data_IF_328350192239
#
_entry.id   IF_328350192239
#
_cell.length_a   1.000
_cell.length_b   1.000
_cell.length_c   1.000
_cell.angle_alpha   90.00
_cell.angle_beta   90.00
_cell.angle_gamma   90.00
#
_symmetry.space_group_name_H-M   'P 1'
#
loop_
_entity.id
_entity.type
_entity.pdbx_description
1 polymer ?
#
# COMPACT_ATOMS: atom_id res chain seq x y z
N UNK A 1 0.99 -1.65 19.43
CA UNK A 1 -0.12 -1.82 18.24
C UNK A 1 -1.47 -0.44 17.94
N UNK A 2 -1.82 0.11 18.84
CA UNK A 2 -2.99 1.63 17.56
C UNK A 2 -1.83 2.55 17.17
N UNK A 3 -0.88 2.65 17.48
CA UNK A 3 0.21 4.11 17.23
C UNK A 3 0.72 2.86 15.53
N UNK A 4 0.96 1.54 15.67
CA UNK A 4 1.32 1.38 14.25
C UNK A 4 -0.12 0.95 12.97
N UNK A 5 -0.82 0.60 13.52
CA UNK A 5 -2.40 0.79 12.91
C UNK A 5 -2.23 2.71 11.89
N UNK A 6 -2.16 3.53 12.56
CA UNK A 6 -2.15 4.95 12.54
C UNK A 6 -1.23 5.28 11.38
N UNK A 7 -0.17 5.30 11.53
CA UNK A 7 1.48 4.71 10.83
C UNK A 7 0.95 4.38 9.91
N UNK A 8 0.67 3.35 9.77
CA UNK A 8 0.24 2.60 7.90
C UNK A 8 -1.20 3.27 7.84
N UNK A 9 -2.26 3.76 7.77
CA UNK A 9 -2.79 4.49 7.14
C UNK A 9 -2.51 5.72 6.97
N UNK A 10 -2.06 7.12 7.95
CA UNK A 10 -1.18 8.16 6.84
C UNK A 10 -0.12 7.80 5.34
N UNK A 11 0.50 6.60 5.89
CA UNK A 11 0.95 6.09 4.54
C UNK A 11 0.65 5.47 3.41
N UNK A 12 -0.77 4.39 3.54
CA UNK A 12 -1.82 4.49 2.57
C UNK A 12 -2.06 5.79 2.16
N UNK A 13 -2.43 6.71 2.94
CA UNK A 13 -3.17 7.78 2.37
C UNK A 13 -2.79 8.52 1.59
N UNK A 14 -1.45 8.65 2.19
CA UNK A 14 0.05 9.90 1.29
C UNK A 14 0.15 9.31 0.17
N UNK A 15 0.64 7.57 0.09
CA UNK A 15 0.56 6.72 -1.61
C UNK A 15 -1.21 6.92 -2.15
N UNK A 16 -2.07 6.83 -1.91
CA UNK A 16 -3.47 7.26 -2.04
C UNK A 16 -3.31 8.59 -3.13
N UNK A 17 -2.89 9.56 -2.41
CA UNK A 17 -2.72 10.93 -3.05
C UNK A 17 -1.70 11.27 -3.77
N UNK A 18 -0.36 10.24 -4.10
CA UNK A 18 0.77 10.32 -4.80
C UNK A 18 -0.30 9.19 -6.36
N UNK A 19 -0.60 8.26 -5.65
CA UNK A 19 -0.90 8.20 -6.96
C UNK A 19 -2.61 8.66 -7.70
N UNK A 20 -2.96 9.32 -7.33
CA UNK A 20 -3.83 10.57 -7.59
C UNK A 20 -3.62 11.74 -8.38
N UNK A 21 -2.61 12.06 -7.69
CA UNK A 21 -1.45 13.06 -8.21
C UNK A 21 -0.70 12.39 -9.85
N UNK A 22 -0.62 11.42 -9.48
CA UNK A 22 -0.24 10.53 -11.08
C UNK A 22 -0.52 10.22 -12.13
N UNK A 23 -2.11 10.17 -12.09
CA UNK A 23 -3.01 10.17 -12.77
C UNK A 23 -3.68 11.13 -12.95
N UNK A 24 -3.17 12.12 -12.54
CA UNK A 24 -3.91 13.45 -13.28
C UNK A 24 -2.92 14.05 -14.68
N UNK A 25 -3.67 13.94 -15.31
CA UNK A 25 -2.98 14.66 -16.65
C UNK A 25 -2.37 16.22 -16.35
N UNK A 26 -0.94 15.76 -15.96
CA UNK A 26 -0.31 16.88 -15.62
C UNK A 26 1.02 17.13 -16.41
N UNK A 27 1.05 18.88 -16.69
CA UNK A 27 1.94 18.78 -18.21
C UNK A 27 3.46 18.18 -18.25
N UNK A 28 3.69 17.62 -18.61
CA UNK A 28 5.19 16.49 -19.51
C UNK A 28 6.34 17.05 -18.47
N UNK A 29 6.48 18.77 -18.26
CA UNK A 29 7.65 18.67 -17.51
C UNK A 29 8.00 18.14 -15.79
N UNK A 30 6.44 18.83 -15.33
CA UNK A 30 6.22 18.62 -14.13
C UNK A 30 6.28 17.08 -13.88
N UNK A 31 5.19 16.32 -14.93
CA UNK A 31 4.92 14.51 -14.78
C UNK A 31 6.84 14.33 -14.87
N UNK A 32 7.82 14.73 -15.49
CA UNK A 32 9.30 13.83 -15.50
C UNK A 32 9.78 14.38 -13.81
N UNK A 33 9.34 15.59 -13.34
CA UNK A 33 10.11 15.82 -12.33
C UNK A 33 9.39 15.15 -10.77
N UNK A 34 8.37 14.94 -11.05
CA UNK A 34 7.13 14.27 -10.37
C UNK A 34 7.84 12.81 -10.00
N UNK A 35 8.02 12.65 -11.39
CA UNK A 35 8.25 10.46 -11.13
C UNK A 35 9.49 10.91 -11.10
N UNK A 36 10.53 11.31 -11.01
CA UNK A 36 11.78 11.38 -10.65
C UNK A 36 12.22 12.02 -9.10
N UNK A 37 11.16 12.87 -8.27
CA UNK A 37 11.34 12.63 -6.91
C UNK A 37 10.39 11.39 -6.64
N UNK A 38 9.39 10.80 -6.86
CA UNK A 38 8.86 10.08 -6.35
C UNK A 38 9.34 8.89 -6.18
N UNK A 39 10.07 8.07 -7.87
CA UNK A 39 10.93 7.16 -8.13
C UNK A 39 12.05 7.35 -6.90
N UNK A 40 12.52 8.30 -5.89
CA UNK A 40 13.81 8.39 -5.23
C UNK A 40 13.09 8.45 -3.89
N UNK A 41 11.92 8.41 -3.09
CA UNK A 41 11.42 8.21 -2.60
C UNK A 41 10.72 6.81 -2.19
N UNK A 42 10.14 6.30 -3.41
CA UNK A 42 9.56 5.19 -3.27
C UNK A 42 10.59 4.05 -3.11
N UNK A 43 11.54 3.93 -3.73
CA UNK A 43 12.94 3.24 -2.45
C UNK A 43 12.98 2.89 -1.65
N UNK A 44 13.61 4.00 -0.48
CA UNK A 44 13.00 3.77 0.94
C UNK A 44 11.86 2.68 1.37
N UNK A 45 10.47 3.32 0.29
CA UNK A 45 9.28 2.71 0.47
C UNK A 45 9.29 1.41 0.50
N UNK A 46 9.96 0.30 0.20
CA UNK A 46 10.25 -1.30 -0.24
C UNK A 46 9.91 -1.89 1.50
N UNK A 47 10.41 -0.40 2.24
CA UNK A 47 10.04 -0.90 3.83
C UNK A 47 8.90 -1.62 4.18
N UNK A 48 7.96 -1.18 3.32
CA UNK A 48 6.23 -1.21 3.26
C UNK A 48 5.64 -2.85 3.86
N UNK A 49 6.68 -3.35 2.37
CA UNK A 49 6.56 -4.60 2.62
C UNK A 49 6.75 -5.88 3.13
N UNK A 50 8.12 -5.82 3.59
CA UNK A 50 8.03 -6.30 4.97
C UNK A 50 7.17 -5.83 6.14
N UNK A 51 7.23 -4.76 6.50
CA UNK A 51 6.53 -4.31 7.67
C UNK A 51 5.15 -4.66 7.48
N UNK A 52 4.28 -4.87 6.25
CA UNK A 52 3.09 -5.00 5.60
C UNK A 52 2.44 -6.79 6.16
N UNK A 53 3.95 -7.48 5.68
CA UNK A 53 3.71 -8.74 6.06
C UNK A 53 4.35 -9.39 7.30
N UNK A 54 5.12 -8.50 8.16
CA UNK A 54 4.96 -9.15 9.57
C UNK A 54 3.46 -8.31 10.69
N UNK A 55 2.95 -7.37 10.12
CA UNK A 55 1.59 -7.30 10.65
C UNK A 55 0.66 -8.55 10.17
N UNK A 56 0.50 -9.21 9.13
CA UNK A 56 -0.18 -10.12 8.81
C UNK A 56 -0.03 -10.90 9.46
N UNK A 57 1.37 -11.61 9.87
CA UNK A 57 2.06 -11.94 10.40
C UNK A 57 1.54 -12.57 11.90
N UNK A 58 1.14 -10.76 12.56
CA UNK A 58 1.76 -10.82 14.45
C UNK A 58 -0.62 -11.34 13.59
N UNK A 59 -1.23 -10.63 12.96
CA UNK A 59 -2.65 -10.87 13.33
C UNK A 59 -3.10 -12.23 12.55
N UNK A 60 -2.27 -13.50 11.80
CA UNK A 60 -2.03 -14.71 11.97
C UNK A 60 -2.06 -15.27 13.04
N UNK A 61 -1.25 -15.22 13.51
CA UNK A 61 -0.84 -15.37 15.22
C UNK A 61 -1.77 -15.32 16.24
N UNK A 62 -2.43 -13.87 16.24
CA UNK A 62 -3.29 -13.69 17.20
C UNK A 62 -4.45 -14.62 16.86
N UNK A 63 -4.97 -14.86 15.42
CA UNK A 63 -6.35 -15.46 15.09
C UNK A 63 -5.99 -17.05 15.65
N UNK A 64 -4.63 -17.93 15.24
CA UNK A 64 -4.47 -19.10 15.77
C UNK A 64 -4.47 -19.53 16.92
N UNK A 65 -3.68 -18.17 17.86
CA UNK A 65 -4.00 -18.41 19.52
C UNK A 65 -5.20 -18.00 20.05
N UNK A 66 -6.37 -17.47 19.33
CA UNK A 66 -7.41 -17.32 20.24
C UNK A 66 -8.29 -18.51 20.52
N UNK A 67 -8.44 -18.74 21.69
CA UNK A 67 -9.38 -19.54 22.10
C UNK A 67 -11.10 -19.23 21.37
N UNK A 68 -10.94 -20.07 20.40
CA UNK A 68 -12.28 -20.09 19.46
C UNK A 68 -13.27 -20.96 20.11
N UNK A 69 -14.49 -20.00 20.50
CA UNK A 69 -16.02 -20.31 21.49
C UNK A 69 -16.38 -21.45 20.00
N UNK A 70 -15.76 -22.68 20.32
CA UNK A 70 -16.53 -23.77 19.73
C UNK A 70 -18.06 -24.36 20.53
N UNK A 71 -19.13 -23.50 20.13
CA UNK A 71 -20.37 -24.21 20.25
C UNK A 71 -20.83 -24.63 21.05
N UNK A 72 -20.71 -24.53 22.48
CA UNK A 72 -21.61 -24.90 23.38
C UNK A 72 -21.62 -24.47 25.04
N UNK A 73 -20.45 -23.41 24.98
CA UNK A 73 -20.70 -22.73 26.28
C UNK A 73 -19.83 -21.02 26.44
N UNK A 74 -20.41 -20.95 25.17
CA UNK A 74 -20.19 -18.93 25.22
C UNK A 74 -21.17 -18.77 25.07
N UNK A 75 -21.42 -17.28 26.15
CA UNK A 75 -22.21 -16.39 26.32
C UNK A 75 -22.50 -15.65 25.72
N UNK A 76 -24.11 -15.42 24.80
CA UNK A 76 -24.06 -13.69 23.58
C UNK A 76 -22.88 -12.63 24.01
N UNK A 77 -22.83 -11.91 25.03
CA UNK A 77 -22.09 -11.27 25.35
C UNK A 77 -20.11 -11.66 25.24
N UNK A 78 -19.77 -12.25 24.76
CA UNK A 78 -18.38 -13.11 24.41
C UNK A 78 -18.85 -13.31 22.83
N UNK A 79 -19.90 -14.22 22.12
CA UNK A 79 -19.74 -13.88 20.54
C UNK A 79 -19.88 -12.65 20.17
N UNK A 80 -20.40 -11.46 20.91
CA UNK A 80 -20.43 -10.42 20.50
C UNK A 80 -18.90 -9.71 19.86
N UNK A 81 -18.08 -9.56 21.03
CA UNK A 81 -16.77 -9.39 21.41
C UNK A 81 -15.71 -10.19 20.19
N UNK A 82 -16.40 -11.62 20.02
CA UNK A 82 -15.74 -12.13 19.23
C UNK A 82 -15.68 -11.90 17.88
N UNK A 83 -16.60 -11.06 17.57
CA UNK A 83 -17.09 -10.87 15.99
C UNK A 83 -16.12 -9.46 16.03
N UNK A 84 -16.87 -8.64 16.85
CA UNK A 84 -16.08 -7.00 16.90
C UNK A 84 -14.43 -6.55 16.88
N UNK A 85 -14.12 -8.29 17.10
CA UNK A 85 -12.58 -8.07 16.98
C UNK A 85 -12.03 -8.97 15.62
N UNK A 86 -13.10 -9.98 14.94
CA UNK A 86 -12.74 -10.15 13.82
C UNK A 86 -12.91 -9.34 13.03
N UNK A 87 -13.93 -8.09 12.70
CA UNK A 87 -14.01 -7.58 11.84
C UNK A 87 -12.98 -6.53 11.82
N UNK A 88 -12.04 -6.22 13.74
CA UNK A 88 -11.48 -5.04 13.59
C UNK A 88 -9.80 -5.76 12.82
N UNK A 89 -9.90 -7.23 12.63
CA UNK A 89 -8.96 -7.92 12.44
C UNK A 89 -8.81 -7.91 10.82
N UNK A 90 -10.14 -8.24 10.29
CA UNK A 90 -10.30 -8.15 8.79
C UNK A 90 -9.85 -6.49 7.94
N UNK A 91 -10.44 -6.21 8.67
CA UNK A 91 -10.22 -4.17 8.27
C UNK A 91 -8.70 -3.97 7.96
N UNK A 92 -8.37 -4.38 9.27
CA UNK A 92 -6.67 -4.39 9.03
C UNK A 92 -5.80 -4.70 8.19
N UNK A 93 -6.22 -6.43 7.36
CA UNK A 93 -6.19 -6.59 6.69
C UNK A 93 -6.07 -6.32 6.08
N UNK A 94 -6.94 -5.96 5.21
CA UNK A 94 -7.64 -4.93 4.15
C UNK A 94 -6.94 -4.08 3.56
N UNK A 95 -6.67 -3.33 5.13
CA UNK A 95 -5.59 -2.28 4.70
C UNK A 95 -4.01 -2.34 4.67
N UNK A 96 -3.48 -3.44 5.52
CA UNK A 96 -2.36 -4.07 4.41
C UNK A 96 -2.38 -4.44 2.79
N UNK A 97 -3.20 -5.08 2.36
CA UNK A 97 -3.61 -5.71 1.20
C UNK A 97 -3.43 -4.18 0.32
N UNK A 98 -4.46 -3.53 0.92
CA UNK A 98 -4.51 -2.14 -0.63
C UNK A 98 -3.08 -1.24 -0.57
N UNK A 99 -2.41 -0.95 0.59
CA UNK A 99 -0.99 -0.64 0.78
C UNK A 99 0.01 -1.37 -0.07
N UNK A 100 0.56 -2.68 -0.32
CA UNK A 100 0.66 -3.11 -1.22
C UNK A 100 0.59 -3.50 -2.37
N UNK A 101 -0.45 -3.18 -2.71
CA UNK A 101 -1.57 -3.28 -4.42
C UNK A 101 -0.91 -1.46 -4.93
N UNK A 102 -1.34 -0.64 -4.19
CA UNK A 102 -0.98 0.82 -3.94
C UNK A 102 0.49 1.34 -4.52
N UNK A 103 1.20 0.74 -3.17
CA UNK A 103 2.58 0.33 -3.62
C UNK A 103 3.16 0.06 -5.29
N UNK A 104 2.87 -0.89 -5.24
CA UNK A 104 2.84 -1.57 -6.91
C UNK A 104 2.41 -0.72 -7.95
N UNK A 105 1.68 -0.51 -7.61
CA UNK A 105 0.53 0.67 -8.66
C UNK A 105 1.53 1.55 -9.17
N UNK A 106 1.95 2.15 -7.82
CA UNK A 106 2.92 3.17 -8.35
C UNK A 106 3.88 2.79 -8.79
N UNK A 107 4.82 1.93 -8.27
CA UNK A 107 5.53 1.57 -8.87
C UNK A 107 6.02 1.31 -10.33
N UNK A 108 4.98 0.38 -10.80
CA UNK A 108 4.88 0.03 -12.23
C UNK A 108 4.38 1.73 -12.98
N UNK A 109 3.64 2.32 -12.59
CA UNK A 109 3.47 3.58 -13.44
C UNK A 109 4.56 4.62 -13.24
N UNK A 110 5.68 4.50 -12.57
CA UNK A 110 6.44 5.33 -12.31
C UNK A 110 7.95 4.50 -13.37
N UNK A 111 7.90 3.10 -13.14
CA UNK A 111 8.75 2.61 -14.58
C UNK A 111 8.07 2.84 -15.73
N UNK A 112 7.14 2.94 -16.14
CA UNK A 112 6.32 3.10 -17.33
C UNK A 112 6.47 4.15 -17.65
N UNK A 113 6.20 5.38 -16.81
CA UNK A 113 6.41 7.07 -17.68
C UNK A 113 8.25 7.01 -17.68
N UNK A 114 9.19 6.29 -17.02
CA UNK A 114 10.61 6.68 -17.16
C UNK A 114 10.96 5.94 -18.18
N UNK A 115 10.29 5.14 -18.95
CA UNK A 115 10.76 4.41 -19.87
C UNK A 115 9.93 4.75 -21.19
N UNK A 116 8.83 5.32 -21.03
CA UNK A 116 8.28 6.47 -22.55
C UNK A 116 9.11 7.75 -22.48
N UNK A 117 9.94 8.11 -21.13
CA UNK A 117 10.81 9.54 -21.24
C UNK A 117 11.89 8.46 -22.57
N UNK A 118 12.50 7.89 -21.90
CA UNK A 118 13.58 7.42 -22.51
C UNK A 118 13.67 6.73 -24.07
N UNK A 119 12.15 6.70 -24.47
CA UNK A 119 12.23 6.50 -25.69
C UNK A 119 11.79 7.60 -26.68
N UNK A 120 10.95 9.03 -25.83
CA UNK A 120 10.99 9.72 -26.67
C UNK A 120 12.21 10.50 -27.07
N UNK A 121 13.11 10.60 -25.56
CA UNK A 121 14.87 11.08 -25.83
C UNK A 121 15.17 10.52 -27.37
N UNK A 122 15.31 9.19 -27.56
CA UNK A 122 15.65 8.53 -28.49
C UNK A 122 15.18 8.58 -29.76
N UNK A 123 13.81 9.26 -29.94
CA UNK A 123 13.08 9.54 -31.19
C UNK A 123 13.80 10.90 -31.29
N UNK A 124 14.03 11.68 -30.79
CA UNK A 124 14.37 13.22 -30.74
C UNK A 124 16.27 13.28 -31.66
N UNK A 125 16.70 11.88 -30.69
CA UNK A 125 17.68 11.97 -31.29
C UNK A 125 18.37 11.21 -32.74
N UNK A 126 17.15 10.54 -32.95
CA UNK A 126 17.03 10.01 -34.92
C UNK A 126 15.99 11.18 -35.52
N UNK A 127 16.00 12.01 -34.99
CA UNK A 127 15.44 12.87 -35.94
C UNK A 127 16.00 14.17 -36.10
N UNK A 128 17.29 14.40 -35.41
CA UNK A 128 18.45 15.63 -35.72
C UNK A 128 19.75 15.27 -35.49
N UNK A 129 19.17 13.80 -36.21
CA UNK A 129 20.31 13.32 -37.78
C UNK A 129 19.78 13.04 -38.97
#
# INVERSE_FOLDING_TARGET
MALQWMILTYMVAAEAALALLLTLPSPKLLKNRLVSLISLILQPALFIVPFAGFQLLDIYWKNEHRLMCTSEICTAAERDRYEKSFYKSQRNVILCVTACLLYWCIQRICKYNKEIQSLEEIEKRYKDE
#
